data_IF_636485106094
#
_entry.id   IF_636485106094
#
_cell.length_a   1.000
_cell.length_b   1.000
_cell.length_c   1.000
_cell.angle_alpha   90.00
_cell.angle_beta   90.00
_cell.angle_gamma   90.00
#
_symmetry.space_group_name_H-M   'P 1'
#
loop_
_entity.id
_entity.type
_entity.pdbx_description
1 polymer ?
#
# COMPACT_ATOMS: atom_id res chain seq x y z
N UNK A 1 -20.69 8.77 0.99
CA UNK A 1 -20.65 7.53 0.62
C UNK A 1 -21.08 7.89 -0.71
N UNK A 2 -19.76 8.03 -2.08
CA UNK A 2 -20.29 8.09 -3.20
C UNK A 2 -19.51 7.83 -4.60
N UNK A 3 -18.08 9.05 -3.83
CA UNK A 3 -16.81 8.28 -4.24
C UNK A 3 -16.09 7.03 -4.06
N UNK A 4 -15.66 6.65 -2.79
CA UNK A 4 -15.34 5.09 -2.44
C UNK A 4 -16.24 4.24 -2.90
N UNK A 5 -17.33 4.20 -3.27
CA UNK A 5 -18.62 3.15 -3.43
C UNK A 5 -18.53 3.22 -4.80
N UNK A 6 -18.32 4.04 -5.83
CA UNK A 6 -17.60 3.90 -7.17
C UNK A 6 -16.72 3.89 -7.31
N UNK A 7 -15.67 3.56 -6.50
CA UNK A 7 -13.99 3.64 -6.65
C UNK A 7 -13.97 2.29 -6.00
N UNK A 8 -14.69 1.25 -5.21
CA UNK A 8 -15.09 0.24 -4.33
C UNK A 8 -15.76 -0.62 -6.01
N UNK A 9 -16.81 -0.24 -6.38
CA UNK A 9 -17.62 -0.77 -7.40
C UNK A 9 -16.76 -1.22 -8.66
N UNK A 10 -15.54 -0.16 -8.87
CA UNK A 10 -14.23 -0.59 -9.94
C UNK A 10 -13.32 -1.56 -8.93
N UNK A 11 -13.15 -1.50 -7.45
CA UNK A 11 -12.82 -2.30 -7.07
C UNK A 11 -13.16 -3.84 -6.87
N UNK A 12 -12.26 -4.54 -6.45
CA UNK A 12 -12.84 -5.98 -6.32
C UNK A 12 -13.05 -6.24 -5.15
N UNK A 13 -13.78 -6.17 -4.49
CA UNK A 13 -14.33 -6.14 -2.66
C UNK A 13 -13.95 -7.45 -2.20
N UNK A 14 -13.30 -8.31 -2.75
CA UNK A 14 -13.07 -9.05 -2.01
C UNK A 14 -11.17 -9.92 -2.46
N UNK A 15 -10.41 -8.60 -3.19
CA UNK A 15 -8.97 -8.74 -4.01
C UNK A 15 -8.71 -9.48 -2.86
N UNK A 16 -7.62 -10.39 -3.45
CA UNK A 16 -7.14 -11.65 -2.74
C UNK A 16 -5.44 -11.18 -2.85
N UNK A 17 -5.22 -11.66 -1.42
CA UNK A 17 -3.90 -11.57 -1.74
C UNK A 17 -3.08 -12.71 -1.63
N UNK A 18 -1.87 -12.41 -2.01
CA UNK A 18 -0.62 -13.57 -2.39
C UNK A 18 0.01 -14.25 -1.47
N UNK A 19 -0.01 -13.19 -0.27
CA UNK A 19 0.57 -13.43 0.86
C UNK A 19 -0.12 -13.93 1.62
N UNK A 20 -2.00 -14.22 1.73
CA UNK A 20 -2.43 -14.46 2.24
C UNK A 20 -3.04 -13.29 3.88
N UNK A 21 -3.25 -12.57 3.48
CA UNK A 21 -3.36 -10.98 3.66
C UNK A 21 -4.98 -10.91 5.26
N UNK A 22 -6.00 -11.76 4.57
CA UNK A 22 -7.00 -12.23 4.70
C UNK A 22 -7.17 -12.82 6.50
N UNK A 23 -6.44 -13.73 6.54
CA UNK A 23 -6.23 -13.88 8.16
C UNK A 23 -5.64 -12.81 9.22
N UNK A 24 -5.41 -11.52 8.83
CA UNK A 24 -5.04 -10.43 9.99
C UNK A 24 -6.08 -9.63 9.84
N UNK A 25 -7.40 -9.63 9.14
CA UNK A 25 -8.13 -8.69 9.21
C UNK A 25 -9.31 -8.80 10.31
N UNK A 26 -9.61 -8.03 10.85
CA UNK A 26 -10.53 -7.54 12.16
C UNK A 26 -12.23 -8.04 11.72
N UNK A 27 -12.82 -8.12 12.76
CA UNK A 27 -14.68 -8.58 12.47
C UNK A 27 -15.13 -7.22 11.86
N UNK A 28 -15.43 -7.14 10.93
CA UNK A 28 -16.29 -6.30 9.77
C UNK A 28 -15.34 -5.47 8.82
N UNK A 29 -13.89 -5.62 9.04
CA UNK A 29 -12.80 -5.44 7.89
C UNK A 29 -12.82 -6.19 6.58
N UNK A 30 -12.79 -5.20 5.59
CA UNK A 30 -12.93 -5.74 4.42
C UNK A 30 -11.82 -5.21 3.76
N UNK A 31 -10.93 -6.25 2.67
CA UNK A 31 -10.20 -5.57 1.69
C UNK A 31 -10.89 -4.80 0.66
N UNK A 32 -10.31 -3.63 0.15
CA UNK A 32 -10.92 -2.96 -1.05
C UNK A 32 -10.34 -3.27 -2.05
N UNK A 33 -8.96 -3.37 -2.11
CA UNK A 33 -7.75 -3.75 -3.19
C UNK A 33 -6.65 -4.21 -2.44
N UNK A 34 -6.25 -5.08 -3.53
CA UNK A 34 -4.57 -5.53 -3.21
C UNK A 34 -3.82 -5.50 -4.61
N UNK A 35 -2.75 -4.81 -4.17
CA UNK A 35 -1.76 -4.57 -5.10
C UNK A 35 -0.70 -5.01 -5.30
N UNK A 36 0.15 -5.95 -6.31
CA UNK A 36 1.36 -6.17 -6.10
C UNK A 36 2.44 -5.72 -6.91
N UNK A 37 3.26 -5.33 -6.46
CA UNK A 37 4.63 -4.61 -7.42
C UNK A 37 5.81 -5.07 -7.13
N UNK A 38 6.59 -5.65 -8.24
CA UNK A 38 7.25 -6.60 -8.11
C UNK A 38 7.14 -8.05 -7.00
N UNK A 39 7.78 -8.17 -5.80
CA UNK A 39 7.58 -8.99 -4.67
C UNK A 39 7.00 -8.51 -3.77
N UNK A 40 6.16 -7.14 -3.26
CA UNK A 40 6.10 -6.50 -2.48
C UNK A 40 4.39 -6.91 -2.72
N UNK A 41 3.45 -6.63 -2.02
CA UNK A 41 2.26 -6.73 -1.73
C UNK A 41 1.61 -5.30 -0.87
N UNK A 42 1.20 -4.23 -1.36
CA UNK A 42 -0.15 -3.55 -0.59
C UNK A 42 -1.03 -3.75 -0.78
N UNK A 43 -2.19 -3.97 0.53
CA UNK A 43 -3.69 -3.72 0.33
C UNK A 43 -4.29 -2.85 1.04
N UNK A 44 -5.13 -1.85 0.54
CA UNK A 44 -5.97 -1.08 1.50
C UNK A 44 -7.43 -1.72 1.72
N UNK A 45 -7.80 -1.43 2.83
CA UNK A 45 -8.85 -2.07 3.52
C UNK A 45 -9.82 -0.94 3.88
N UNK A 46 -11.05 -0.81 4.91
CA UNK A 46 -11.83 -0.26 5.48
C UNK A 46 -11.23 0.70 6.38
N UNK A 47 -10.18 -0.24 7.16
CA UNK A 47 -10.07 0.54 8.43
C UNK A 47 -8.15 0.93 8.16
N UNK A 48 -7.26 0.65 7.26
CA UNK A 48 -5.87 0.84 7.02
C UNK A 48 -5.76 -0.01 5.70
N UNK A 49 -3.99 0.66 6.00
CA UNK A 49 -3.13 0.04 4.57
C UNK A 49 -2.26 -1.35 5.11
N UNK A 50 -2.30 -2.67 4.56
CA UNK A 50 -1.79 -3.51 4.97
C UNK A 50 -0.29 -3.66 3.87
N UNK A 51 0.69 -3.63 4.70
CA UNK A 51 2.24 -3.99 3.28
C UNK A 51 2.64 -5.82 3.67
N UNK A 52 3.29 -5.89 2.32
CA UNK A 52 4.05 -7.28 2.94
C UNK A 52 5.39 -6.64 2.01
N UNK A 53 6.29 -7.14 2.90
CA UNK A 53 7.44 -6.97 2.31
C UNK A 53 8.23 -8.31 2.32
N UNK A 54 8.65 -8.60 1.07
CA UNK A 54 9.30 -10.08 0.97
C UNK A 54 11.03 -9.68 1.23
N UNK A 55 11.46 -10.39 2.12
CA UNK A 55 13.27 -10.16 2.28
C UNK A 55 13.67 -11.60 2.18
N UNK A 56 14.99 -11.39 1.80
CA UNK A 56 16.01 -12.54 1.80
C UNK A 56 15.76 -12.97 -0.18
N UNK A 57 17.10 -13.28 -0.62
CA UNK A 57 17.02 -13.98 -2.23
C UNK A 57 16.08 -14.97 -2.40
N UNK A 58 15.35 -16.13 -1.11
CA UNK A 58 14.50 -17.39 -1.75
C UNK A 58 13.08 -16.34 -1.40
N UNK A 59 12.76 -15.50 -0.55
CA UNK A 59 11.58 -14.94 -0.63
C UNK A 59 10.65 -15.27 0.65
N UNK A 60 11.46 -16.09 1.40
CA UNK A 60 11.47 -17.14 2.48
C UNK A 60 10.96 -16.05 3.76
N UNK A 61 11.32 -15.53 4.11
CA UNK A 61 10.70 -14.29 5.28
C UNK A 61 10.11 -13.19 4.40
N UNK A 62 9.05 -12.69 5.38
CA UNK A 62 8.06 -11.90 5.14
C UNK A 62 7.72 -10.52 6.18
N UNK A 63 8.00 -9.96 5.68
CA UNK A 63 7.28 -8.87 6.76
C UNK A 63 5.96 -8.29 6.70
N UNK A 64 5.02 -8.36 7.68
CA UNK A 64 3.89 -7.74 7.12
C UNK A 64 3.38 -6.56 8.18
N UNK A 65 3.34 -5.93 7.62
CA UNK A 65 2.85 -4.40 8.55
C UNK A 65 1.37 -3.76 8.52
N UNK A 66 0.72 -3.32 9.63
CA UNK A 66 -0.52 -2.32 8.97
C UNK A 66 -0.30 -1.26 9.74
N UNK A 67 -1.12 -0.57 9.37
CA UNK A 67 -0.99 1.36 9.09
C UNK A 67 -2.24 1.55 9.12
N UNK A 68 -2.92 1.92 9.86
CA UNK A 68 -4.52 2.52 10.71
C UNK A 68 -4.47 3.84 9.53
N UNK A 69 -5.56 4.04 8.70
CA UNK A 69 -5.98 5.30 7.85
C UNK A 69 -5.46 6.74 8.65
N UNK A 70 -5.86 6.92 9.85
CA UNK A 70 -6.10 7.44 10.92
C UNK A 70 -4.45 8.15 11.37
N UNK A 71 -3.40 7.03 10.77
CA UNK A 71 -2.24 7.08 10.94
C UNK A 71 -1.43 7.91 9.87
N UNK A 72 -1.77 8.12 8.80
CA UNK A 72 -1.81 7.95 7.47
C UNK A 72 -1.69 10.22 7.35
N UNK A 73 -0.49 10.52 6.97
CA UNK A 73 -0.26 12.02 6.77
C UNK A 73 -0.44 12.46 5.60
N UNK A 74 0.67 11.75 4.66
CA UNK A 74 0.50 12.13 3.30
C UNK A 74 0.45 10.81 2.28
N UNK A 75 0.18 11.26 1.10
CA UNK A 75 0.21 10.07 0.33
C UNK A 75 0.53 10.96 -0.94
N UNK A 76 2.08 10.55 -1.44
CA UNK A 76 2.70 11.38 -3.14
C UNK A 76 2.93 10.05 -3.91
N UNK A 77 2.38 10.46 -5.07
CA UNK A 77 2.69 9.51 -6.22
C UNK A 77 3.49 10.47 -7.28
N UNK A 78 4.54 9.56 -7.39
CA UNK A 78 5.81 10.20 -8.53
C UNK A 78 5.91 9.50 -9.52
N UNK A 79 4.97 10.37 -10.77
CA UNK A 79 5.09 9.28 -12.19
C UNK A 79 6.77 8.85 -12.70
N UNK A 80 6.64 7.91 -13.08
CA UNK A 80 7.87 7.47 -13.96
C UNK A 80 8.80 8.43 -15.24
N UNK A 81 9.46 8.88 -15.28
CA UNK A 81 9.82 10.27 -16.14
C UNK A 81 10.33 9.37 -17.74
N UNK A 82 11.25 10.12 -18.44
CA UNK A 82 11.20 9.94 -19.76
C UNK A 82 12.56 8.42 -19.64
N UNK A 83 13.46 8.92 -18.70
CA UNK A 83 14.48 7.58 -18.97
C UNK A 83 14.23 7.21 -17.56
N UNK A 84 12.97 6.75 -16.65
CA UNK A 84 13.07 6.52 -15.21
C UNK A 84 12.30 5.42 -15.96
N UNK A 85 12.81 3.95 -15.10
CA UNK A 85 11.95 2.45 -15.41
C UNK A 85 10.76 2.54 -14.13
N UNK A 86 10.57 3.24 -13.16
CA UNK A 86 9.57 3.35 -11.96
C UNK A 86 9.11 4.49 -11.72
N UNK A 87 7.51 4.09 -11.60
CA UNK A 87 7.25 5.43 -10.66
C UNK A 87 6.81 5.05 -8.91
N UNK A 88 7.19 6.10 -8.39
CA UNK A 88 6.93 6.19 -6.68
C UNK A 88 6.25 6.22 -6.16
N UNK A 89 5.22 5.57 -4.81
CA UNK A 89 4.83 6.30 -4.16
C UNK A 89 4.61 6.06 -2.48
N UNK A 90 4.73 7.00 -1.99
CA UNK A 90 5.46 7.28 -0.34
C UNK A 90 3.98 7.91 0.38
N UNK A 91 3.72 6.70 1.29
CA UNK A 91 3.00 7.21 2.54
C UNK A 91 3.59 7.82 3.41
N UNK A 92 3.17 8.91 3.98
CA UNK A 92 3.86 9.69 5.81
C UNK A 92 2.96 9.07 6.46
N UNK A 93 3.34 8.59 7.40
CA UNK A 93 2.93 7.26 8.25
C UNK A 93 3.49 7.71 9.82
N UNK A 94 2.52 8.25 10.86
CA UNK A 94 2.61 8.62 12.01
C UNK A 94 3.70 6.92 12.75
N UNK A 95 4.81 6.85 13.51
CA UNK A 95 5.08 5.48 14.20
C UNK A 95 6.04 4.87 13.21
N UNK A 96 6.27 4.63 11.57
CA UNK A 96 6.91 4.02 11.10
C UNK A 96 8.03 4.31 11.18
N UNK A 97 9.06 3.87 12.88
CA UNK A 97 10.15 4.46 12.65
C UNK A 97 11.21 2.96 12.46
N UNK A 98 12.20 3.70 11.48
CA UNK A 98 13.64 2.29 11.08
C UNK A 98 14.88 3.14 11.74
N UNK A 99 15.47 1.86 11.92
CA UNK A 99 17.05 2.11 12.42
C UNK A 99 17.89 2.26 11.24
N UNK A 100 17.87 3.84 10.84
CA UNK A 100 19.17 3.90 9.81
C UNK A 100 20.63 4.19 10.31
N UNK A 101 21.58 3.30 10.42
CA UNK A 101 22.96 3.64 11.01
C UNK A 101 22.41 3.85 12.67
N UNK A 102 21.89 2.56 12.91
CA UNK A 102 21.51 2.82 14.39
C UNK A 102 20.60 3.74 14.91
N UNK A 103 20.11 4.48 14.13
CA UNK A 103 19.34 6.16 14.30
C UNK A 103 18.38 5.65 13.86
N UNK A 104 16.87 6.21 15.32
CA UNK A 104 15.86 5.94 14.86
C UNK A 104 15.65 7.30 13.91
N UNK A 105 14.72 6.64 12.84
CA UNK A 105 14.28 7.94 12.03
C UNK A 105 13.04 7.25 11.88
N UNK A 106 11.92 8.37 11.75
CA UNK A 106 10.52 8.47 11.02
C UNK A 106 10.97 8.51 9.15
N UNK A 107 10.42 7.54 8.58
CA UNK A 107 10.34 7.39 7.26
C UNK A 107 8.65 6.75 6.69
N UNK A 108 8.91 7.66 5.44
CA UNK A 108 7.41 7.08 4.84
C UNK A 108 7.53 5.87 3.82
N UNK A 109 6.84 5.62 4.05
CA UNK A 109 6.41 3.69 3.26
C UNK A 109 6.59 3.91 1.98
N UNK A 110 7.44 3.43 1.74
CA UNK A 110 8.15 3.89 0.05
C UNK A 110 7.84 2.62 -0.70
N UNK A 111 7.20 3.03 -1.89
CA UNK A 111 7.12 1.44 -2.57
C UNK A 111 7.27 2.11 -3.87
N UNK A 112 8.30 1.00 -4.77
CA UNK A 112 8.62 1.00 -6.21
C UNK A 112 7.87 0.56 -7.05
N UNK A 113 6.95 0.96 -8.35
CA UNK A 113 5.93 0.83 -8.99
C UNK A 113 6.72 0.62 -10.85
N UNK A 114 6.59 -0.67 -10.99
CA UNK A 114 7.42 -0.43 -12.26
C UNK A 114 6.35 0.35 -13.52
N UNK A 115 7.28 0.76 -14.68
CA UNK A 115 6.57 1.78 -15.57
C UNK A 115 5.41 0.71 -15.90
N UNK A 116 5.65 -0.55 -16.55
CA UNK A 116 4.28 -1.15 -16.56
C UNK A 116 3.12 -1.52 -16.23
N UNK A 117 3.47 -1.05 -14.96
CA UNK A 117 2.74 -1.06 -13.47
C UNK A 117 1.74 0.13 -13.44
N UNK A 118 2.39 1.13 -13.93
CA UNK A 118 2.16 2.70 -13.64
C UNK A 118 0.58 3.02 -13.49
N UNK A 119 -0.39 2.34 -14.13
CA UNK A 119 -1.85 2.28 -14.21
C UNK A 119 -2.61 1.83 -12.55
N UNK A 120 -2.04 0.75 -12.29
CA UNK A 120 -2.24 -0.05 -10.78
C UNK A 120 -1.88 1.07 -9.75
N UNK A 121 -0.91 1.60 -9.97
CA UNK A 121 -0.86 2.89 -9.11
C UNK A 121 -1.05 3.83 -9.16
N UNK A 122 -1.75 4.22 -10.09
CA UNK A 122 -2.59 5.26 -9.74
C UNK A 122 -3.92 5.24 -9.40
N UNK A 123 -3.87 4.12 -9.48
CA UNK A 123 -5.41 3.02 -9.10
C UNK A 123 -4.85 3.28 -7.38
N UNK A 124 -4.12 2.51 -7.11
CA UNK A 124 -4.40 2.64 -5.60
C UNK A 124 -3.57 4.01 -5.21
N UNK A 125 -3.31 4.91 -5.86
CA UNK A 125 -3.19 6.47 -5.16
C UNK A 125 -4.42 6.81 -4.95
N UNK A 126 -5.37 6.71 -5.86
CA UNK A 126 -6.79 7.41 -5.89
C UNK A 126 -7.34 6.67 -4.79
N UNK A 127 -7.39 5.16 -4.92
CA UNK A 127 -8.01 4.17 -3.80
C UNK A 127 -7.88 5.10 -2.36
N UNK A 128 -6.71 5.18 -2.00
CA UNK A 128 -6.21 5.09 -0.59
C UNK A 128 -6.80 6.76 -0.66
N UNK A 129 -6.54 7.67 -1.41
CA UNK A 129 -6.80 8.64 -1.16
C UNK A 129 -8.50 9.05 -1.13
N UNK A 130 -9.34 8.45 -1.68
CA UNK A 130 -10.73 7.96 -1.27
C UNK A 130 -11.13 7.41 0.29
N UNK A 131 -10.24 6.26 0.26
CA UNK A 131 -10.08 5.93 1.60
C UNK A 131 -9.77 6.77 3.08
N UNK A 132 -9.37 7.52 2.54
CA UNK A 132 -8.76 8.98 3.97
C UNK A 132 -9.69 9.99 4.18
N UNK A 133 -10.52 10.06 3.35
CA UNK A 133 -11.45 10.81 2.39
C UNK A 133 -13.01 10.83 3.24
N UNK A 134 -13.04 9.54 3.75
CA UNK A 134 -14.48 8.77 3.76
C UNK A 134 -14.42 9.17 5.88
#
# INVERSE_FOLDING_TARGET
MGLLDRLIGHADVNAKSSYNLERFLGEGEKMLACFRFARDEIAVTTHGVFTVDVQGIMGSKKEYKYFPLKGVKYVSYESAGTFDADADIKIGLDGNTELVNNVPVSKPLSFKIPKAQAAEGERFFKLLKAALDS
#
